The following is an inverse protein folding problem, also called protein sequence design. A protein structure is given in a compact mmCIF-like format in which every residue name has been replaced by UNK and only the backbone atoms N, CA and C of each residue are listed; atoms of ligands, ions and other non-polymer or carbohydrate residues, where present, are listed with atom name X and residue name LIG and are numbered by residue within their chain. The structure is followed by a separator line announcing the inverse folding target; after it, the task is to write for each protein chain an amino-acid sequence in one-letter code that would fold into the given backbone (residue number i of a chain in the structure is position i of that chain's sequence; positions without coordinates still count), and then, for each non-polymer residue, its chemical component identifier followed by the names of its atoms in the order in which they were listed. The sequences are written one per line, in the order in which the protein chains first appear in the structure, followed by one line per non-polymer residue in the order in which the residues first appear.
data_IF_163546229961
#
_entry.id   IF_163546229961
#
_cell.length_a   1.000
_cell.length_b   1.000
_cell.length_c   1.000
_cell.angle_alpha   90.00
_cell.angle_beta   90.00
_cell.angle_gamma   90.00
#
_symmetry.space_group_name_H-M   'P 1'
#
loop_
_entity.id
_entity.type
_entity.pdbx_description
1 polymer ?
#
# COMPACT_ATOMS: atom_id res chain seq x y z
N UNK A 1 -50.49 11.96 -0.33
CA UNK A 1 -50.82 10.87 -1.35
C UNK A 1 -52.30 10.32 -1.20
N UNK A 2 -52.63 10.04 -0.20
CA UNK A 2 -54.05 9.23 -0.04
C UNK A 2 -55.51 9.73 -0.52
N UNK A 3 -55.27 11.04 -0.63
CA UNK A 3 -56.40 11.75 -0.99
C UNK A 3 -56.20 11.42 -2.47
N UNK A 4 -55.11 12.15 -3.34
CA UNK A 4 -55.51 11.49 -4.93
C UNK A 4 -55.53 10.26 -5.11
N UNK A 5 -55.20 8.84 -4.64
CA UNK A 5 -55.47 7.85 -4.93
C UNK A 5 -57.10 7.57 -4.87
N UNK A 6 -57.64 8.27 -3.59
CA UNK A 6 -59.10 8.22 -3.64
C UNK A 6 -59.51 8.63 -4.43
N UNK A 7 -59.44 9.95 -4.88
CA UNK A 7 -59.68 11.08 -5.99
C UNK A 7 -59.68 9.85 -7.86
N UNK A 8 -58.56 9.27 -7.77
CA UNK A 8 -58.27 8.41 -8.68
C UNK A 8 -59.34 7.38 -8.82
N UNK A 9 -59.66 6.49 -7.50
CA UNK A 9 -60.24 5.51 -7.81
C UNK A 9 -62.01 5.76 -7.76
N UNK A 10 -62.05 7.31 -7.47
CA UNK A 10 -63.61 7.46 -7.36
C UNK A 10 -64.05 7.80 -8.80
N UNK A 11 -62.76 8.82 -9.39
CA UNK A 11 -63.35 9.12 -10.71
C UNK A 11 -63.15 8.19 -12.00
N UNK A 12 -62.18 6.93 -11.20
CA UNK A 12 -62.12 5.63 -12.30
C UNK A 12 -63.71 4.90 -12.31
N UNK A 13 -64.10 5.02 -11.34
CA UNK A 13 -65.47 4.12 -11.05
C UNK A 13 -66.64 4.78 -11.45
N UNK A 14 -66.53 6.17 -10.90
CA UNK A 14 -68.07 6.76 -11.23
C UNK A 14 -67.91 7.71 -12.38
N UNK A 15 -67.27 8.38 -13.41
CA UNK A 15 -67.15 8.73 -14.46
C UNK A 15 -67.30 8.40 -15.74
N UNK A 16 -66.57 6.88 -15.48
CA UNK A 16 -67.56 6.05 -17.30
C UNK A 16 -68.31 5.45 -16.93
N UNK A 17 -69.39 4.98 -16.26
CA UNK A 17 -70.69 5.05 -16.05
C UNK A 17 -71.50 6.08 -16.56
N UNK A 18 -71.16 7.47 -15.60
CA UNK A 18 -71.90 8.43 -15.97
C UNK A 18 -72.11 8.93 -17.53
N UNK A 19 -70.54 8.89 -18.15
CA UNK A 19 -70.13 9.29 -19.16
C UNK A 19 -70.93 8.68 -20.61
N UNK A 20 -71.31 7.00 -20.02
CA UNK A 20 -71.67 5.83 -20.95
C UNK A 20 -73.40 6.13 -21.34
N UNK A 21 -73.57 6.09 -20.18
CA UNK A 21 -75.48 6.27 -19.43
C UNK A 21 -75.91 7.75 -20.14
N UNK A 22 -75.21 8.63 -19.94
CA UNK A 22 -75.86 9.90 -20.32
C UNK A 22 -75.38 10.74 -21.85
N UNK A 23 -74.11 10.31 -22.29
CA UNK A 23 -73.69 10.50 -24.08
C UNK A 23 -73.58 9.28 -24.85
N UNK A 24 -74.11 8.23 -24.45
CA UNK A 24 -74.07 7.19 -25.31
C UNK A 24 -73.09 6.64 -26.03
N UNK A 25 -71.57 7.11 -25.44
CA UNK A 25 -70.60 7.65 -26.23
C UNK A 25 -69.28 6.31 -25.77
N UNK A 26 -69.46 5.37 -25.66
CA UNK A 26 -68.77 4.30 -25.07
C UNK A 26 -67.10 4.12 -25.48
N UNK A 27 -66.49 5.24 -26.35
CA UNK A 27 -65.77 5.56 -26.63
C UNK A 27 -65.05 6.39 -25.49
N UNK A 28 -65.57 7.29 -25.64
CA UNK A 28 -65.10 8.15 -24.07
C UNK A 28 -65.63 7.46 -22.88
N UNK A 29 -66.35 6.63 -22.43
CA UNK A 29 -66.32 6.13 -21.38
C UNK A 29 -64.95 5.14 -20.80
N UNK A 30 -64.48 4.24 -22.01
CA UNK A 30 -62.86 3.63 -21.71
C UNK A 30 -61.80 4.37 -21.86
N UNK A 31 -62.13 5.73 -22.28
CA UNK A 31 -60.96 6.81 -22.27
C UNK A 31 -60.65 7.44 -20.64
N UNK A 32 -62.20 7.80 -20.02
CA UNK A 32 -61.80 7.75 -18.93
C UNK A 32 -61.43 7.03 -17.85
N UNK A 33 -61.54 5.35 -17.86
CA UNK A 33 -61.44 4.45 -17.24
C UNK A 33 -60.04 4.27 -17.33
N UNK A 34 -59.22 4.54 -18.38
CA UNK A 34 -57.63 4.18 -18.87
C UNK A 34 -57.45 5.60 -18.02
N UNK A 35 -57.61 7.22 -17.88
CA UNK A 35 -56.94 7.88 -17.69
C UNK A 35 -57.04 7.96 -15.92
N UNK A 36 -58.39 7.22 -14.92
CA UNK A 36 -58.52 6.93 -13.53
C UNK A 36 -57.58 6.12 -12.97
N UNK A 37 -57.42 4.99 -14.01
CA UNK A 37 -56.48 3.78 -13.98
C UNK A 37 -55.31 4.04 -13.93
N UNK A 38 -54.60 4.92 -14.51
CA UNK A 38 -53.50 5.57 -15.20
C UNK A 38 -52.91 6.88 -13.53
N UNK A 39 -53.85 7.62 -13.20
CA UNK A 39 -53.63 8.58 -12.34
C UNK A 39 -53.52 7.50 -10.79
N UNK A 40 -54.01 6.38 -10.92
CA UNK A 40 -54.22 5.75 -9.12
C UNK A 40 -53.10 4.99 -9.45
N UNK A 41 -52.13 4.61 -10.60
CA UNK A 41 -51.02 3.87 -10.86
C UNK A 41 -49.99 4.72 -10.46
N UNK A 42 -49.67 5.99 -11.03
CA UNK A 42 -48.76 6.69 -10.97
C UNK A 42 -48.71 7.19 -9.21
N UNK A 43 -50.22 7.77 -8.56
CA UNK A 43 -50.25 7.87 -7.61
C UNK A 43 -49.54 6.53 -6.20
N UNK A 44 -49.36 5.31 -6.61
CA UNK A 44 -48.58 4.55 -5.87
C UNK A 44 -46.88 4.07 -6.65
N UNK A 45 -46.93 4.64 -7.76
CA UNK A 45 -45.55 4.37 -8.38
C UNK A 45 -44.08 4.70 -7.33
N UNK A 46 -44.25 5.77 -6.88
CA UNK A 46 -43.15 6.41 -5.47
C UNK A 46 -42.96 4.89 -4.38
N UNK A 47 -44.17 4.53 -4.08
CA UNK A 47 -44.12 3.46 -2.76
C UNK A 47 -43.78 2.25 -3.33
N UNK A 48 -44.11 1.81 -4.86
CA UNK A 48 -43.43 1.02 -5.21
C UNK A 48 -42.10 0.98 -5.58
N UNK A 49 -41.36 2.31 -5.97
CA UNK A 49 -40.15 2.00 -6.11
C UNK A 49 -38.82 2.30 -4.56
N UNK A 50 -39.97 2.66 -4.24
CA UNK A 50 -39.15 2.49 -2.47
C UNK A 50 -39.24 1.43 -1.44
N UNK A 51 -40.09 0.09 -2.31
CA UNK A 51 -40.40 -1.04 -1.56
C UNK A 51 -39.39 -1.66 -2.90
N UNK A 52 -39.05 -1.15 -4.04
CA UNK A 52 -38.04 -2.01 -4.90
C UNK A 52 -36.60 -1.75 -4.21
N UNK A 53 -36.67 -0.22 -3.82
CA UNK A 53 -34.86 -0.05 -3.91
C UNK A 53 -34.62 -0.25 -2.41
N UNK A 54 -34.93 -0.66 -1.39
CA UNK A 54 -34.53 -1.23 -0.15
C UNK A 54 -34.04 -2.59 -0.39
N UNK A 55 -34.26 -3.56 -0.76
CA UNK A 55 -33.89 -5.29 -0.56
C UNK A 55 -32.48 -4.84 -2.06
N UNK A 56 -32.98 -4.22 -3.09
CA UNK A 56 -31.73 -3.72 -3.91
C UNK A 56 -30.35 -3.12 -3.43
N UNK A 57 -30.95 -1.98 -2.75
CA UNK A 57 -29.69 -1.65 -1.97
C UNK A 57 -29.22 -2.11 -0.59
N UNK A 58 -29.73 -2.95 -0.15
CA UNK A 58 -29.34 -3.74 0.62
C UNK A 58 -28.27 -4.94 0.56
N UNK A 59 -28.98 -5.63 -0.80
CA UNK A 59 -27.75 -6.58 -1.36
C UNK A 59 -26.87 -5.50 -2.23
N UNK A 60 -26.68 -4.36 -3.18
CA UNK A 60 -25.78 -3.50 -3.16
C UNK A 60 -24.52 -2.93 -2.06
N UNK A 61 -25.12 -3.15 -0.86
CA UNK A 61 -24.19 -2.45 0.04
C UNK A 61 -23.21 -3.93 0.88
N UNK A 62 -24.30 -4.99 0.58
CA UNK A 62 -23.71 -6.43 1.39
C UNK A 62 -22.53 -6.76 -0.28
N UNK A 63 -22.74 -7.02 -1.18
CA UNK A 63 -22.08 -7.33 -2.10
C UNK A 63 -20.51 -5.74 -2.14
N UNK A 64 -21.06 -4.79 -2.10
CA UNK A 64 -20.01 -3.91 -2.06
C UNK A 64 -18.82 -3.91 -0.75
N UNK A 65 -19.35 -4.25 0.51
CA UNK A 65 -19.00 -5.09 1.59
C UNK A 65 -18.12 -5.96 1.20
N UNK A 66 -18.82 -7.27 0.83
CA UNK A 66 -18.21 -8.55 -0.14
C UNK A 66 -16.30 -8.13 -0.59
N UNK A 67 -16.83 -7.56 -1.72
CA UNK A 67 -16.16 -6.97 -2.38
C UNK A 67 -14.82 -6.45 -1.81
N UNK A 68 -15.34 -5.61 -0.78
CA UNK A 68 -13.86 -4.51 0.10
C UNK A 68 -13.80 -5.37 0.74
N UNK A 69 -13.98 -6.45 1.52
CA UNK A 69 -13.05 -7.57 2.27
C UNK A 69 -12.78 -8.45 1.50
N UNK A 70 -12.65 -8.84 -0.05
CA UNK A 70 -11.89 -9.22 -0.89
C UNK A 70 -10.89 -8.57 -1.40
N UNK A 71 -10.81 -7.26 -1.13
CA UNK A 71 -9.82 -6.34 -2.14
C UNK A 71 -8.82 -6.12 -0.62
N UNK A 72 -9.57 -6.32 0.81
CA UNK A 72 -8.68 -6.13 1.62
C UNK A 72 -7.56 -6.88 1.77
N UNK A 73 -8.44 -8.82 1.81
CA UNK A 73 -7.59 -10.05 1.70
C UNK A 73 -6.83 -10.16 0.63
N UNK A 74 -6.71 -9.48 -0.41
CA UNK A 74 -6.10 -9.37 -1.81
C UNK A 74 -4.69 -8.50 -1.41
N UNK A 75 -5.05 -7.16 -1.05
CA UNK A 75 -3.98 -6.55 -0.27
C UNK A 75 -3.36 -7.30 1.08
N UNK A 76 -3.54 -7.50 1.82
CA UNK A 76 -2.80 -8.44 2.82
C UNK A 76 -2.04 -9.52 1.91
N UNK A 77 -2.67 -10.09 1.19
CA UNK A 77 -1.47 -11.00 0.66
C UNK A 77 -0.50 -10.76 -0.28
N UNK A 78 -0.88 -9.50 -0.97
CA UNK A 78 0.20 -8.75 -1.57
C UNK A 78 1.40 -8.19 -0.78
N UNK A 79 1.10 -7.92 0.65
CA UNK A 79 2.06 -7.11 1.56
C UNK A 79 3.01 -8.35 1.74
N UNK A 80 2.20 -9.37 2.29
CA UNK A 80 3.04 -10.54 2.93
C UNK A 80 3.46 -10.83 1.61
N UNK A 81 3.49 -11.30 0.36
CA UNK A 81 4.48 -11.63 -0.29
C UNK A 81 5.61 -10.54 -0.97
N UNK A 82 5.26 -9.31 -1.06
CA UNK A 82 5.65 -8.24 -1.31
C UNK A 82 6.82 -8.30 0.20
N UNK A 83 6.76 -8.35 0.85
CA UNK A 83 7.63 -8.74 2.57
C UNK A 83 8.85 -9.78 2.01
N UNK A 84 8.10 -11.06 1.76
CA UNK A 84 8.44 -12.24 1.61
C UNK A 84 9.79 -11.87 0.15
N UNK A 85 9.44 -11.39 -0.82
CA UNK A 85 9.81 -11.04 -1.86
C UNK A 85 11.25 -10.08 -2.02
N UNK A 86 11.05 -8.74 -1.01
CA UNK A 86 12.13 -8.42 -0.50
C UNK A 86 13.36 -8.28 0.38
N UNK A 87 12.63 -9.32 1.28
CA UNK A 87 13.58 -10.55 1.78
C UNK A 87 14.82 -11.44 1.54
N UNK A 88 14.54 -11.90 0.09
CA UNK A 88 14.59 -12.70 -0.54
C UNK A 88 15.60 -12.13 -1.62
N UNK A 89 15.26 -10.53 -2.07
CA UNK A 89 15.78 -9.88 -2.96
C UNK A 89 17.21 -9.02 -2.23
N UNK A 90 16.87 -8.71 -0.27
CA UNK A 90 18.43 -8.31 0.10
C UNK A 90 19.22 -9.77 0.81
N UNK A 91 18.56 -10.57 0.96
CA UNK A 91 19.19 -11.83 1.10
C UNK A 91 20.17 -12.45 0.05
N UNK A 92 19.42 -12.22 -1.53
CA UNK A 92 19.99 -12.72 -2.93
C UNK A 92 21.35 -11.45 -2.76
N UNK A 93 21.85 -10.45 -1.56
CA UNK A 93 23.04 -9.70 -2.08
C UNK A 93 24.01 -10.51 -1.53
N UNK A 94 23.82 -11.67 -1.04
CA UNK A 94 24.98 -12.61 -0.42
C UNK A 94 25.48 -13.77 -1.59
N UNK A 95 24.29 -13.64 -2.39
CA UNK A 95 24.57 -15.26 -3.27
C UNK A 95 24.83 -15.01 -4.57
N UNK A 96 24.28 -14.04 -5.32
CA UNK A 96 24.63 -14.08 -7.10
C UNK A 96 23.98 -12.57 -7.51
N UNK A 97 24.39 -12.58 -8.72
CA UNK A 97 23.85 -11.90 -10.06
C UNK A 97 23.15 -10.26 -10.30
N UNK A 98 22.48 -9.85 -9.20
CA UNK A 98 22.10 -8.81 -9.45
C UNK A 98 22.27 -7.48 -8.61
N UNK A 99 23.01 -6.67 -9.91
CA UNK A 99 23.23 -5.14 -9.44
C UNK A 99 22.27 -4.65 -8.36
N UNK A 100 23.02 -3.89 -7.46
CA UNK A 100 22.58 -2.59 -6.24
C UNK A 100 21.21 -1.80 -6.80
N UNK A 101 21.81 -1.29 -7.88
CA UNK A 101 21.14 -0.43 -8.92
C UNK A 101 19.65 -0.64 -9.06
N UNK A 102 19.70 -2.20 -9.39
CA UNK A 102 18.50 -3.09 -9.98
C UNK A 102 17.78 -3.42 -8.64
N UNK A 103 18.14 -3.82 -7.53
CA UNK A 103 17.55 -4.44 -6.65
C UNK A 103 16.91 -3.16 -5.96
N UNK A 104 17.38 -2.00 -5.55
CA UNK A 104 16.94 -0.04 -5.31
C UNK A 104 15.63 -0.40 -6.59
N UNK A 105 15.50 -0.47 -7.66
CA UNK A 105 14.79 -0.48 -8.23
C UNK A 105 13.49 -1.14 -8.31
N UNK A 106 13.48 -2.54 -8.18
CA UNK A 106 12.74 -3.29 -7.92
C UNK A 106 11.82 -3.10 -6.31
N UNK A 107 13.05 -2.79 -5.31
CA UNK A 107 11.82 -2.20 -3.99
C UNK A 107 11.26 -1.28 -4.64
N UNK A 108 11.62 -0.38 -5.32
CA UNK A 108 10.88 1.67 -5.34
C UNK A 108 9.48 0.63 -6.70
N UNK A 109 9.68 -0.52 -7.34
CA UNK A 109 8.59 -0.51 -7.55
C UNK A 109 7.04 -1.19 -7.14
N UNK A 110 7.86 -2.29 -6.01
CA UNK A 110 7.57 -3.51 -5.31
C UNK A 110 6.35 -2.08 -4.33
N UNK A 111 6.97 -1.10 -3.80
CA UNK A 111 6.91 -0.05 -2.74
C UNK A 111 5.60 0.61 -3.93
N UNK A 112 6.04 1.12 -4.88
CA UNK A 112 4.95 1.76 -5.50
C UNK A 112 3.79 1.02 -5.74
N UNK A 113 3.77 -0.02 -6.81
CA UNK A 113 2.49 -1.46 -6.72
C UNK A 113 1.32 -1.17 -5.09
N UNK A 114 2.14 -1.56 -3.87
CA UNK A 114 1.86 -1.62 -2.85
C UNK A 114 0.86 -0.58 -2.38
N UNK A 115 0.84 1.01 -3.09
CA UNK A 115 0.90 2.04 -2.54
C UNK A 115 -0.15 2.43 -3.97
N UNK A 116 -0.20 1.77 -5.00
CA UNK A 116 -1.52 1.59 -6.06
C UNK A 116 -2.54 1.01 -5.79
N UNK A 117 -2.75 -0.40 -5.02
CA UNK A 117 -3.56 -1.04 -4.38
C UNK A 117 -3.81 -0.75 -3.21
N UNK A 118 -3.75 0.21 -2.60
CA UNK A 118 -4.20 1.03 -1.46
C UNK A 118 -3.59 0.24 -0.03
N UNK A 119 -2.13 -0.01 -0.09
CA UNK A 119 -1.56 0.02 0.95
C UNK A 119 -2.04 0.85 2.04
N UNK A 120 -1.76 0.45 3.66
CA UNK A 120 -1.70 1.29 4.50
C UNK A 120 0.10 1.96 4.80
N UNK A 121 0.49 2.99 4.99
CA UNK A 121 1.85 2.82 5.59
C UNK A 121 2.43 1.89 6.60
N UNK A 122 1.64 1.48 7.37
CA UNK A 122 2.28 0.63 8.48
C UNK A 122 2.18 -0.57 7.60
N UNK A 123 1.13 -0.84 6.76
CA UNK A 123 2.12 -2.32 6.12
C UNK A 123 2.79 -2.35 5.20
N UNK A 124 3.16 -1.10 4.51
CA UNK A 124 4.36 -0.75 3.94
C UNK A 124 5.36 -1.05 4.73
N UNK A 125 5.39 -0.18 5.80
CA UNK A 125 6.31 0.02 7.12
C UNK A 125 6.63 -1.62 7.34
N UNK A 126 5.54 -2.42 7.31
CA UNK A 126 5.98 -4.04 7.87
C UNK A 126 6.56 -4.60 6.56
N UNK A 127 6.59 -4.87 5.35
CA UNK A 127 6.98 -5.34 4.13
C UNK A 127 8.65 -4.98 4.31
N UNK A 128 8.76 -3.39 4.52
CA UNK A 128 10.12 -3.50 4.57
C UNK A 128 11.25 -3.92 5.64
N UNK A 129 10.26 -4.08 6.45
CA UNK A 129 10.95 -4.54 7.76
C UNK A 129 12.29 -5.06 7.79
N UNK A 130 12.34 -6.23 7.02
CA UNK A 130 13.37 -7.06 6.73
C UNK A 130 14.43 -6.40 6.03
N UNK A 131 13.75 -5.93 5.00
CA UNK A 131 14.67 -5.01 3.70
C UNK A 131 15.62 -3.95 4.58
N UNK A 132 14.66 -3.29 5.24
CA UNK A 132 15.61 -1.92 6.16
C UNK A 132 16.62 -2.55 6.90
N UNK A 133 16.97 -3.64 7.47
CA UNK A 133 17.73 -4.70 8.15
C UNK A 133 18.82 -4.99 7.45
N UNK A 134 18.67 -5.26 6.29
CA UNK A 134 19.74 -6.05 5.24
C UNK A 134 20.20 -4.68 4.26
N UNK A 135 19.42 -3.40 4.44
CA UNK A 135 20.10 -2.24 4.19
C UNK A 135 21.63 -1.74 5.01
N UNK A 136 20.68 -1.65 6.56
CA UNK A 136 21.38 -1.41 7.30
C UNK A 136 23.36 -2.52 7.45
N UNK A 137 22.61 -3.63 7.55
CA UNK A 137 24.18 -4.45 6.99
C UNK A 137 25.16 -4.07 5.75
N UNK A 138 24.50 -3.32 5.04
CA UNK A 138 25.25 -3.25 3.32
C UNK A 138 26.17 -2.15 4.16
N UNK A 139 25.46 -0.76 4.83
CA UNK A 139 26.06 0.46 5.52
C UNK A 139 27.58 0.02 6.29
N UNK A 140 27.06 -1.03 7.24
CA UNK A 140 28.14 -1.85 8.02
C UNK A 140 29.48 -2.31 6.84
N UNK A 141 29.10 -2.77 5.85
CA UNK A 141 29.94 -3.72 5.15
C UNK A 141 31.18 -2.21 4.37
N UNK A 142 29.83 -1.07 3.76
CA UNK A 142 30.69 -0.34 3.39
C UNK A 142 31.29 0.60 4.16
N UNK A 143 30.88 1.05 5.34
CA UNK A 143 31.97 1.46 6.23
C UNK A 143 33.06 0.73 6.81
N UNK A 144 32.93 -0.82 6.99
CA UNK A 144 34.07 -1.41 7.32
C UNK A 144 35.40 -1.54 5.72
N UNK A 145 34.82 -1.35 4.81
CA UNK A 145 35.61 -1.27 3.71
C UNK A 145 36.33 -0.21 3.61
N UNK A 146 35.77 0.85 3.67
CA UNK A 146 36.31 2.34 3.90
C UNK A 146 37.02 2.87 4.91
N UNK A 147 36.85 1.64 6.08
CA UNK A 147 37.65 2.02 7.43
C UNK A 147 39.11 0.96 6.68
N UNK A 148 38.99 -0.28 6.39
CA UNK A 148 40.43 -0.49 5.96
C UNK A 148 40.86 0.09 4.58
N UNK A 149 40.32 0.77 3.98
CA UNK A 149 41.08 1.37 2.72
C UNK A 149 41.05 0.55 1.75
N UNK A 150 40.42 -0.12 1.25
CA UNK A 150 39.89 -1.12 0.52
C UNK A 150 39.70 -0.28 -0.71
N UNK A 151 39.62 -0.55 -2.19
CA UNK A 151 39.04 -0.08 -3.21
C UNK A 151 38.05 -1.07 -3.87
N UNK A 152 37.82 -2.62 -3.43
CA UNK A 152 36.47 -3.29 -3.23
C UNK A 152 36.68 -4.08 -2.32
N UNK A 153 35.60 -4.97 -1.61
CA UNK A 153 35.13 -5.99 -0.70
C UNK A 153 36.34 -6.92 -0.80
N UNK A 154 36.24 -7.46 -2.08
CA UNK A 154 37.36 -8.54 -2.03
C UNK A 154 38.69 -8.64 -2.30
N UNK A 155 39.44 -7.33 -2.28
CA UNK A 155 40.50 -6.81 -2.38
C UNK A 155 41.27 -6.71 -1.04
N UNK A 156 42.91 -7.32 -0.47
CA UNK A 156 42.84 -7.05 0.95
C UNK A 156 44.23 -5.84 0.11
N UNK A 157 43.79 -4.65 1.01
CA UNK A 157 44.96 -3.84 1.45
C UNK A 157 45.89 -3.94 2.54
N UNK A 158 46.97 -4.14 1.60
CA UNK A 158 48.25 -4.70 2.49
C UNK A 158 48.97 -3.75 3.22
N UNK A 159 48.36 -2.32 3.13
CA UNK A 159 48.93 -0.90 3.83
C UNK A 159 47.55 -1.05 5.07
N UNK A 160 46.85 -1.40 5.16
CA UNK A 160 45.98 -1.52 6.07
C UNK A 160 46.74 -1.24 7.79
N UNK A 161 46.73 -0.35 8.64
CA UNK A 161 47.47 -0.01 10.15
C UNK A 161 46.39 -1.29 10.88
N UNK A 162 47.18 -1.18 12.18
CA UNK A 162 46.79 -2.39 13.20
C UNK A 162 45.62 -1.55 13.37
N UNK A 163 45.22 -0.58 13.71
CA UNK A 163 44.20 0.41 14.47
C UNK A 163 43.17 0.10 13.45
N UNK A 164 43.12 0.18 11.83
CA UNK A 164 42.39 0.23 11.39
C UNK A 164 41.66 -1.53 11.09
N UNK A 165 42.36 -2.44 11.06
CA UNK A 165 42.21 -3.99 11.63
C UNK A 165 41.47 -3.87 12.32
N UNK A 166 42.16 -3.45 13.90
CA UNK A 166 41.56 -3.84 15.02
C UNK A 166 39.81 -2.87 14.94
N UNK A 167 39.92 -1.96 14.10
CA UNK A 167 38.45 -1.00 14.47
C UNK A 167 37.28 -1.82 13.56
N UNK A 168 38.00 -2.35 12.50
CA UNK A 168 37.00 -2.99 11.36
C UNK A 168 36.49 -4.94 12.41
N UNK A 169 37.68 -5.17 12.90
CA UNK A 169 37.28 -6.51 13.82
C UNK A 169 36.18 -5.92 14.91
N UNK A 170 36.34 -5.21 15.60
CA UNK A 170 35.51 -4.74 16.56
C UNK A 170 34.26 -4.64 16.07
N UNK A 171 33.96 -3.72 14.76
CA UNK A 171 32.91 -3.58 14.09
C UNK A 171 32.22 -4.84 13.63
N UNK A 172 32.85 -6.32 13.12
CA UNK A 172 32.84 -7.13 12.53
C UNK A 172 31.84 -8.03 13.67
N UNK A 173 32.63 -7.86 15.06
CA UNK A 173 32.28 -8.40 16.49
C UNK A 173 30.90 -7.82 16.59
N UNK A 174 30.29 -6.84 16.54
CA UNK A 174 28.74 -6.32 17.25
C UNK A 174 27.72 -6.95 15.83
N UNK A 175 28.58 -7.80 14.79
CA UNK A 175 27.13 -7.74 13.64
C UNK A 175 26.69 -8.98 14.29
N UNK A 176 25.24 -8.91 14.54
CA UNK A 176 24.69 -10.41 14.61
C UNK A 176 23.97 -10.54 13.10
N UNK A 177 24.69 -11.05 12.92
CA UNK A 177 24.85 -11.79 11.03
C UNK A 177 23.09 -12.77 10.89
N UNK A 178 22.70 -13.32 12.35
CA UNK A 178 21.59 -14.29 12.43
C UNK A 178 20.13 -13.37 12.08
N UNK A 179 20.41 -12.42 12.99
CA UNK A 179 19.14 -11.33 13.19
C UNK A 179 19.44 -10.06 12.51
N UNK A 180 19.84 -9.64 11.12
CA UNK A 180 20.32 -9.11 10.14
C UNK A 180 20.89 -7.60 11.53
N UNK A 181 21.24 -7.28 12.55
CA UNK A 181 21.45 -6.26 13.49
C UNK A 181 22.81 -5.86 13.00
N UNK A 182 23.07 -4.68 12.38
CA UNK A 182 24.45 -3.87 12.24
C UNK A 182 24.25 -3.22 13.81
N UNK A 183 25.73 -2.57 14.32
CA UNK A 183 25.87 -1.69 15.05
C UNK A 183 25.32 -0.20 14.55
N UNK A 184 25.02 0.49 15.69
CA UNK A 184 24.25 1.76 15.37
C UNK A 184 25.34 2.71 14.85
N UNK A 185 25.01 3.98 13.86
CA UNK A 185 25.98 4.51 14.20
C UNK A 185 27.15 5.34 15.32
N UNK A 186 26.52 5.20 15.83
CA UNK A 186 27.23 5.96 17.59
C UNK A 186 27.88 4.89 18.02
N UNK A 187 27.29 3.40 18.03
CA UNK A 187 28.59 2.36 18.54
C UNK A 187 29.88 2.45 17.28
N UNK A 188 29.67 2.52 16.16
CA UNK A 188 30.34 2.90 15.19
C UNK A 188 31.28 3.94 15.40
N UNK A 189 31.24 5.29 15.64
CA UNK A 189 31.55 6.63 15.94
C UNK A 189 32.86 5.98 17.44
N UNK A 190 32.40 5.42 18.32
CA UNK A 190 32.59 5.19 19.10
C UNK A 190 34.02 4.55 19.49
N UNK A 191 33.77 2.86 17.77
CA UNK A 191 34.91 2.27 17.80
C UNK A 191 36.11 2.76 17.06
N UNK A 192 36.09 4.36 16.16
CA UNK A 192 36.29 5.02 15.61
C UNK A 192 37.12 5.80 16.07
N UNK A 193 36.64 6.11 17.07
CA UNK A 193 37.13 6.98 18.41
C UNK A 193 38.62 6.68 19.15
N UNK A 194 38.02 5.07 19.18
CA UNK A 194 38.97 4.63 20.44
C UNK A 194 39.90 3.99 19.54
N UNK A 195 39.96 3.61 18.30
CA UNK A 195 41.43 3.13 17.60
C UNK A 195 41.83 4.92 16.87
N UNK A 196 41.29 6.07 16.94
CA UNK A 196 41.92 6.89 16.25
C UNK A 196 41.98 7.32 14.74
N UNK A 197 41.09 6.36 14.03
CA UNK A 197 40.63 5.65 12.66
C UNK A 197 39.60 6.88 12.94
N UNK A 198 40.26 7.95 11.38
CA UNK A 198 39.39 9.28 10.98
C UNK A 198 39.83 9.23 9.58
N UNK A 199 38.70 9.25 8.05
CA UNK A 199 38.58 9.97 6.99
C UNK A 199 37.46 10.49 6.83
N UNK A 200 37.54 11.73 6.03
CA UNK A 200 36.23 12.64 5.23
C UNK A 200 35.32 10.89 5.02
N UNK A 201 35.80 10.39 4.07
CA UNK A 201 35.05 9.28 3.81
C UNK A 201 34.14 8.31 4.70
N UNK A 202 35.02 8.02 5.85
CA UNK A 202 34.45 7.46 6.73
C UNK A 202 33.28 8.18 7.57
N UNK A 203 33.44 9.52 8.00
CA UNK A 203 32.55 10.64 8.80
C UNK A 203 31.11 10.60 7.10
N UNK A 204 31.07 10.72 5.92
CA UNK A 204 30.22 10.52 4.97
C UNK A 204 29.10 9.56 4.95
N UNK A 205 29.95 8.12 5.34
CA UNK A 205 28.98 7.03 5.28
C UNK A 205 28.30 6.82 6.29
N UNK A 206 28.99 7.27 7.38
CA UNK A 206 28.54 7.06 8.74
C UNK A 206 27.30 8.18 9.31
N UNK A 207 27.72 9.18 8.50
CA UNK A 207 26.33 10.30 8.28
C UNK A 207 25.09 10.06 7.56
N UNK A 208 25.54 9.74 6.23
CA UNK A 208 24.41 8.74 5.66
C UNK A 208 23.82 7.51 6.20
N UNK A 209 24.29 6.41 6.79
CA UNK A 209 23.76 5.84 7.60
C UNK A 209 22.81 6.13 8.69
N UNK A 210 23.19 7.08 9.36
CA UNK A 210 22.38 7.93 10.20
C UNK A 210 20.90 8.57 9.94
N UNK A 211 21.69 8.64 8.74
CA UNK A 211 19.80 9.75 8.00
C UNK A 211 19.28 8.67 7.40
N UNK A 212 19.88 7.68 7.14
CA UNK A 212 18.86 6.24 6.38
C UNK A 212 18.12 5.65 7.89
N UNK A 213 18.71 5.54 9.23
CA UNK A 213 17.97 5.41 9.92
C UNK A 213 16.34 6.08 10.73
N UNK A 214 16.84 7.61 9.91
CA UNK A 214 15.79 8.71 10.48
C UNK A 214 14.95 8.58 9.38
N UNK A 215 15.66 8.52 8.45
CA UNK A 215 14.03 9.14 7.42
C UNK A 215 13.85 7.66 6.75
N UNK A 216 14.39 6.59 6.52
CA UNK A 216 14.25 5.14 5.72
C UNK A 216 14.58 5.91 4.27
N UNK A 217 16.13 6.94 4.09
CA UNK A 217 15.96 7.37 2.48
C UNK A 217 17.45 7.16 2.49
N UNK A 218 18.15 6.39 1.40
CA UNK A 218 19.43 6.62 1.15
C UNK A 218 19.36 7.91 0.12
N UNK A 219 20.44 8.59 0.94
CA UNK A 219 20.53 10.07 0.63
C UNK A 219 21.55 10.35 -1.13
N UNK A 220 22.69 9.23 -0.83
CA UNK A 220 23.47 9.27 -1.72
C UNK A 220 23.44 7.95 -3.07
N UNK A 221 21.97 7.51 -3.08
CA UNK A 221 21.63 6.49 -3.74
C UNK A 221 22.99 6.19 -5.07
N UNK A 222 23.40 6.76 -5.83
CA UNK A 222 24.29 6.80 -6.67
C UNK A 222 25.39 6.34 -6.40
N UNK A 223 26.30 6.73 -4.97
CA UNK A 223 27.27 6.09 -4.59
C UNK A 223 27.06 4.92 -3.76
N UNK A 224 25.83 4.26 -2.99
CA UNK A 224 25.52 3.64 -2.52
C UNK A 224 25.35 2.17 -3.79
N UNK A 225 25.05 2.60 -5.00
CA UNK A 225 25.36 1.04 -5.49
C UNK A 225 26.42 1.09 -6.11
N UNK A 226 27.19 1.92 -6.10
CA UNK A 226 28.54 1.22 -6.81
C UNK A 226 29.37 0.47 -6.03
N UNK A 227 28.91 0.25 -4.47
CA UNK A 227 29.77 -0.33 -3.40
C UNK A 227 28.96 -1.80 -3.79
#
# INVERSE_FOLDING_TARGET
MKLLFWIGIVFTLVVPPIIGVYFGDQSTSWAAALCGAFVTFVSRLSELAELSLGPVKAKMKEKVDEASATIEQLRNVAVANSEATLTDLIAGNFIDGMSQAKRLQIHDNIICALRQIGATDAQIENAEKDWKKGITVIYHRIIRRVVMGREQASVINSKTTENQNAAASEMQDLLDFDNWMAPSPHQIEMILKKYSVRSSEINFWVSDYKHFLECNEIRHGDQFVKE
#
